data_IF_270472996565
#
_entry.id   IF_270472996565
#
_cell.length_a   1.000
_cell.length_b   1.000
_cell.length_c   1.000
_cell.angle_alpha   90.00
_cell.angle_beta   90.00
_cell.angle_gamma   90.00
#
_symmetry.space_group_name_H-M   'P 1'
#
loop_
_entity.id
_entity.type
_entity.pdbx_description
1 polymer ?
#
# COMPACT_ATOMS: atom_id res chain seq x y z
N UNK A 1 14.03 -9.31 -15.34
CA UNK A 1 13.57 -8.46 -14.09
C UNK A 1 12.00 -9.05 -13.17
N UNK A 2 12.46 -9.84 -12.37
CA UNK A 2 10.93 -9.70 -11.45
C UNK A 2 11.03 -9.15 -10.06
N UNK A 3 9.38 -9.34 -9.57
CA UNK A 3 8.94 -7.57 -8.79
C UNK A 3 9.88 -7.95 -7.46
N UNK A 4 10.57 -9.28 -6.99
CA UNK A 4 11.88 -9.56 -6.09
C UNK A 4 13.02 -8.25 -6.19
N UNK A 5 13.35 -8.16 -7.69
CA UNK A 5 14.15 -7.34 -7.60
C UNK A 5 13.89 -5.75 -7.40
N UNK A 6 12.88 -5.38 -7.55
CA UNK A 6 12.38 -3.65 -7.00
C UNK A 6 11.76 -3.28 -5.69
N UNK A 7 10.80 -4.80 -5.14
CA UNK A 7 10.00 -4.66 -4.24
C UNK A 7 10.50 -4.09 -2.91
N UNK A 8 9.71 -3.48 -2.43
CA UNK A 8 10.21 -3.41 -0.97
C UNK A 8 9.75 -4.28 0.05
N UNK A 9 10.52 -5.17 0.60
CA UNK A 9 10.48 -6.43 1.93
C UNK A 9 10.37 -5.37 2.74
N UNK A 10 9.51 -6.31 3.97
CA UNK A 10 9.44 -5.96 5.65
C UNK A 10 8.81 -4.35 5.39
N UNK A 11 7.31 -4.98 4.83
CA UNK A 11 6.39 -4.08 5.15
C UNK A 11 5.81 -3.91 5.87
N UNK A 12 5.31 -2.68 6.31
CA UNK A 12 4.32 -2.52 7.52
C UNK A 12 2.92 -2.81 7.44
N UNK A 13 2.21 -3.44 8.05
CA UNK A 13 0.70 -4.19 8.10
C UNK A 13 0.04 -3.29 9.31
N UNK A 14 -1.29 -3.43 8.65
CA UNK A 14 -2.07 -2.77 10.03
C UNK A 14 -3.52 -3.99 10.16
N UNK A 15 -3.86 -3.85 11.05
CA UNK A 15 -4.89 -5.14 11.38
C UNK A 15 -6.46 -4.47 11.22
N UNK A 16 -7.12 -4.86 10.33
CA UNK A 16 -8.71 -4.46 9.91
C UNK A 16 -9.47 -3.94 11.09
N UNK A 17 -9.08 -4.39 12.71
CA UNK A 17 -9.61 -3.52 13.63
C UNK A 17 -9.24 -2.33 14.12
N UNK A 18 -7.79 -2.09 13.48
CA UNK A 18 -7.45 -1.07 14.14
C UNK A 18 -8.18 -0.32 13.73
N UNK A 19 -7.79 1.52 14.32
CA UNK A 19 -8.48 2.73 13.99
C UNK A 19 -7.49 3.35 13.00
N UNK A 20 -8.36 4.18 12.30
CA UNK A 20 -8.08 5.09 11.42
C UNK A 20 -6.55 5.74 11.67
N UNK A 21 -6.80 6.03 12.68
CA UNK A 21 -5.92 7.06 13.53
C UNK A 21 -4.24 5.94 13.95
N UNK A 22 -4.51 5.23 13.85
CA UNK A 22 -3.43 3.91 14.39
C UNK A 22 -2.86 3.96 12.47
N UNK A 23 -3.24 3.95 12.11
CA UNK A 23 -3.22 3.79 10.52
C UNK A 23 -2.07 4.76 9.86
N UNK A 24 -2.81 6.11 9.99
CA UNK A 24 -2.19 7.42 9.91
C UNK A 24 -0.81 7.53 10.60
N UNK A 25 -0.79 7.11 11.85
CA UNK A 25 0.38 7.03 12.95
C UNK A 25 1.21 6.12 12.43
N UNK A 26 1.51 4.89 11.60
CA UNK A 26 2.23 4.33 11.07
C UNK A 26 2.57 4.76 9.15
N UNK A 27 1.76 5.20 8.77
CA UNK A 27 2.24 5.57 7.50
C UNK A 27 3.08 6.94 7.49
N UNK A 28 2.95 8.06 8.80
CA UNK A 28 3.93 8.97 8.91
C UNK A 28 5.16 8.89 9.62
N UNK A 29 5.23 7.57 10.42
CA UNK A 29 6.33 7.01 11.25
C UNK A 29 7.65 6.58 10.22
N UNK A 30 6.76 5.69 9.48
CA UNK A 30 7.54 4.66 8.22
C UNK A 30 7.83 5.83 6.42
N UNK A 31 6.61 6.67 6.72
CA UNK A 31 6.71 7.25 5.34
C UNK A 31 6.02 6.43 4.13
N UNK A 32 5.73 5.71 4.85
CA UNK A 32 4.48 4.57 3.91
C UNK A 32 3.08 5.59 3.25
N UNK A 33 2.51 5.50 1.93
CA UNK A 33 1.37 5.96 2.04
C UNK A 33 0.17 4.87 1.33
N UNK A 34 0.57 3.89 1.61
CA UNK A 34 -0.71 2.63 1.74
C UNK A 34 0.24 1.32 2.62
N UNK A 35 -1.04 0.67 3.38
CA UNK A 35 -0.39 -0.14 3.98
C UNK A 35 -1.57 -1.50 3.77
N UNK A 36 -1.32 -2.52 3.31
CA UNK A 36 -1.43 -4.08 3.71
C UNK A 36 -2.36 -3.95 4.81
N UNK A 37 -3.84 -4.91 4.70
CA UNK A 37 -4.23 -4.91 5.93
C UNK A 37 -3.87 -6.22 6.27
N UNK A 38 -3.74 -6.98 7.48
CA UNK A 38 -3.36 -8.48 7.46
C UNK A 38 -4.26 -8.69 9.41
N UNK A 39 -4.98 -9.76 8.94
CA UNK A 39 -6.11 -10.19 10.11
C UNK A 39 -5.15 -12.10 10.05
N UNK A 40 -4.87 -11.83 11.44
CA UNK A 40 -3.98 -13.22 11.78
C UNK A 40 -3.29 -13.90 10.45
N UNK A 41 -2.30 -13.14 10.25
CA UNK A 41 -0.88 -13.46 9.14
C UNK A 41 -1.71 -13.41 7.28
N UNK A 42 -3.24 -12.68 7.39
CA UNK A 42 -3.61 -13.17 5.98
C UNK A 42 -3.97 -11.81 5.75
N UNK A 43 -3.59 -11.78 4.31
CA UNK A 43 -4.12 -9.89 3.84
C UNK A 43 -5.43 -9.99 3.02
N UNK A 44 -6.05 -9.25 3.90
CA UNK A 44 -7.57 -8.78 3.63
C UNK A 44 -7.92 -7.39 3.09
N UNK A 45 -6.85 -7.19 3.07
CA UNK A 45 -7.31 -5.74 2.00
C UNK A 45 -6.01 -4.65 2.32
N UNK A 46 -5.84 -3.90 1.45
CA UNK A 46 -5.13 -2.82 1.49
C UNK A 46 -5.99 -1.16 1.91
N UNK A 47 -5.19 -0.28 2.29
CA UNK A 47 -5.49 1.15 2.26
C UNK A 47 -4.34 2.13 2.38
N UNK A 48 -5.21 2.93 1.58
CA UNK A 48 -4.04 4.11 1.33
C UNK A 48 -4.32 5.51 2.07
N UNK A 49 -3.28 6.55 2.12
CA UNK A 49 -3.20 7.82 2.29
C UNK A 49 -4.43 8.48 2.13
N UNK A 50 -4.96 7.81 0.74
CA UNK A 50 -6.27 8.76 0.16
C UNK A 50 -7.60 8.49 0.68
N UNK A 51 -7.72 7.13 1.18
CA UNK A 51 -9.16 6.37 1.56
C UNK A 51 -9.11 6.89 2.79
N UNK A 52 -7.78 7.24 3.59
CA UNK A 52 -7.78 8.01 5.50
C UNK A 52 -8.22 9.11 5.19
N UNK A 53 -8.07 10.00 3.95
CA UNK A 53 -7.88 11.37 4.03
C UNK A 53 -9.56 11.77 3.60
N UNK A 54 -10.31 10.88 2.88
CA UNK A 54 -11.62 11.02 2.55
C UNK A 54 -12.03 10.62 3.82
N UNK A 55 -12.00 9.44 4.54
CA UNK A 55 -12.83 9.15 5.87
C UNK A 55 -12.72 10.19 6.87
N UNK A 56 -11.38 11.43 6.87
CA UNK A 56 -11.29 12.14 7.78
C UNK A 56 -11.84 13.71 7.97
N UNK A 57 -12.32 13.97 6.22
CA UNK A 57 -12.30 15.01 5.44
C UNK A 57 -14.16 14.89 5.35
N UNK A 58 -14.99 14.10 5.72
CA UNK A 58 -16.30 14.04 6.36
C UNK A 58 -16.78 15.84 6.88
N UNK A 59 -17.72 16.17 6.20
CA UNK A 59 -17.66 17.74 7.13
C UNK A 59 -18.41 17.48 8.50
N UNK A 60 -18.71 16.16 9.31
CA UNK A 60 -18.71 16.15 10.47
C UNK A 60 -17.74 15.74 11.03
N UNK A 61 -16.10 15.27 10.49
CA UNK A 61 -15.06 15.39 11.20
C UNK A 61 -14.68 16.74 11.31
N UNK A 62 -14.63 17.67 10.29
CA UNK A 62 -14.38 19.10 10.31
C UNK A 62 -14.49 19.97 11.15
N UNK A 63 -15.57 19.95 11.84
CA UNK A 63 -16.55 21.26 12.53
C UNK A 63 -15.77 21.04 13.89
N UNK A 64 -15.25 20.44 14.70
CA UNK A 64 -14.27 20.14 16.07
C UNK A 64 -13.68 19.37 15.87
N UNK A 65 -12.20 19.93 16.65
CA UNK A 65 -10.76 19.14 16.44
C UNK A 65 -11.16 17.76 17.49
N UNK A 66 -11.77 18.06 18.56
CA UNK A 66 -12.00 16.95 19.50
C UNK A 66 -12.67 15.72 18.96
N UNK A 67 -13.73 16.33 18.55
CA UNK A 67 -14.48 15.18 17.59
C UNK A 67 -13.87 14.56 16.60
N UNK A 68 -12.95 15.29 15.76
CA UNK A 68 -11.83 14.35 14.70
C UNK A 68 -11.44 13.02 15.50
N UNK A 69 -10.53 14.01 16.63
CA UNK A 69 -9.83 12.88 17.05
C UNK A 69 -10.53 11.56 18.23
N UNK A 70 -11.61 11.67 18.04
CA UNK A 70 -12.57 10.81 18.67
C UNK A 70 -12.85 9.89 17.83
N UNK A 71 -13.19 10.40 16.54
CA UNK A 71 -13.62 9.77 15.07
C UNK A 71 -12.18 9.05 14.61
N UNK A 72 -11.01 9.76 14.69
CA UNK A 72 -10.08 8.61 14.63
C UNK A 72 -9.49 7.30 15.11
N UNK A 73 -9.95 7.45 16.44
CA UNK A 73 -10.05 6.39 16.97
C UNK A 73 -11.35 5.38 16.86
N UNK A 74 -12.40 6.16 16.79
CA UNK A 74 -13.65 5.17 16.07
C UNK A 74 -13.60 4.14 14.89
N UNK A 75 -13.35 5.19 14.10
CA UNK A 75 -12.94 4.33 12.48
C UNK A 75 -12.43 3.25 12.64
N UNK A 76 -12.73 2.43 12.35
CA UNK A 76 -11.77 1.36 12.27
C UNK A 76 -11.24 1.30 10.53
N UNK A 77 -9.91 0.53 10.31
CA UNK A 77 -9.49 0.25 8.54
C UNK A 77 -10.35 -0.44 8.20
N UNK A 78 -11.07 -1.53 8.69
CA UNK A 78 -11.82 -2.25 7.52
C UNK A 78 -13.30 -1.64 6.88
N UNK A 79 -13.22 -0.22 7.65
CA UNK A 79 -14.37 0.82 6.71
C UNK A 79 -13.85 1.32 5.85
N UNK A 80 -12.55 1.61 5.48
CA UNK A 80 -11.74 2.75 4.62
C UNK A 80 -10.90 1.75 3.51
N UNK A 81 -11.04 0.50 4.13
CA UNK A 81 -9.99 -0.40 3.05
C UNK A 81 -10.61 -0.88 1.69
N UNK A 82 -9.89 -1.28 0.52
CA UNK A 82 -10.27 -1.90 -0.42
C UNK A 82 -9.77 -3.38 -0.41
N UNK A 83 -11.07 -3.99 0.19
CA UNK A 83 -10.92 -5.60 0.09
C UNK A 83 -10.51 -6.61 -1.20
N UNK A 84 -9.63 -7.54 -0.71
CA UNK A 84 -9.12 -8.58 -1.83
C UNK A 84 -7.97 -7.49 -3.02
N UNK A 85 -7.27 -7.19 -2.17
CA UNK A 85 -6.12 -6.14 -3.36
C UNK A 85 -5.84 -6.99 -4.66
N UNK A 86 -5.71 -6.37 -5.71
CA UNK A 86 -4.63 -7.29 -6.55
C UNK A 86 -3.47 -6.98 -6.12
N UNK A 87 -2.93 -8.44 -6.29
CA UNK A 87 -1.63 -8.67 -5.48
C UNK A 87 -0.56 -9.28 -6.49
N UNK A 88 1.05 -8.96 -6.42
CA UNK A 88 1.78 -10.05 -6.87
C UNK A 88 2.64 -10.73 -5.83
N UNK A 89 3.31 -11.62 -6.97
CA UNK A 89 4.61 -12.68 -6.44
C UNK A 89 5.54 -11.90 -6.33
N UNK A 90 7.27 -12.99 -5.49
CA UNK A 90 8.46 -11.91 -5.87
C UNK A 90 8.34 -12.92 -7.52
N UNK A 91 8.63 -13.58 -7.63
CA UNK A 91 8.12 -13.88 -9.28
C UNK A 91 7.70 -13.40 -10.21
N UNK A 92 6.63 -12.13 -10.05
CA UNK A 92 6.01 -11.84 -11.22
C UNK A 92 7.05 -11.22 -12.49
N UNK A 93 6.99 -10.80 -13.48
CA UNK A 93 7.73 -10.11 -13.84
C UNK A 93 7.29 -8.66 -13.89
N UNK A 94 8.06 -8.00 -13.82
CA UNK A 94 8.12 -6.34 -13.73
C UNK A 94 6.69 -6.15 -14.27
N UNK A 95 7.21 -6.29 -16.08
CA UNK A 95 6.33 -5.74 -16.98
C UNK A 95 4.83 -6.28 -16.49
N UNK A 96 4.53 -7.64 -15.78
CA UNK A 96 2.94 -7.90 -15.69
C UNK A 96 2.69 -7.19 -14.41
N UNK A 97 3.44 -6.95 -13.21
CA UNK A 97 3.49 -5.54 -11.86
C UNK A 97 2.68 -4.56 -12.88
N UNK A 98 3.48 -3.75 -13.16
CA UNK A 98 3.63 -2.85 -14.45
C UNK A 98 1.92 -2.65 -14.86
N UNK A 99 1.74 -3.34 -15.34
CA UNK A 99 0.18 -3.85 -16.61
C UNK A 99 -1.25 -3.87 -15.46
N UNK A 100 -0.88 -4.67 -14.22
CA UNK A 100 -1.64 -4.40 -13.40
C UNK A 100 -2.09 -2.91 -12.70
N UNK A 101 -0.63 -2.48 -12.48
CA UNK A 101 -0.76 -1.14 -11.32
C UNK A 101 -1.91 -0.25 -12.79
N UNK A 102 -1.16 -0.37 -14.29
CA UNK A 102 -1.80 0.17 -15.30
C UNK A 102 -3.05 0.30 -15.36
N UNK A 103 -3.71 -1.09 -15.38
CA UNK A 103 -4.80 -1.59 -15.62
C UNK A 103 -5.94 -1.16 -14.77
N UNK A 104 -5.42 -1.62 -13.27
CA UNK A 104 -6.60 -1.06 -12.17
C UNK A 104 -6.36 0.33 -11.53
N UNK A 105 -5.76 1.24 -12.52
CA UNK A 105 -5.35 2.87 -11.73
C UNK A 105 -4.63 2.69 -10.42
N UNK A 106 -4.31 1.73 -10.08
CA UNK A 106 -3.73 1.77 -8.54
C UNK A 106 -2.40 1.62 -8.35
N UNK A 107 -1.79 2.31 -7.41
CA UNK A 107 -0.59 3.14 -7.38
C UNK A 107 0.68 2.14 -6.67
N UNK A 108 0.10 0.92 -5.96
CA UNK A 108 1.09 -0.30 -5.54
C UNK A 108 0.28 -1.36 -5.34
N UNK A 109 1.20 -2.18 -5.11
CA UNK A 109 0.39 -3.93 -5.39
C UNK A 109 0.97 -4.47 -3.96
N UNK A 110 0.82 -5.24 -3.06
CA UNK A 110 0.81 -6.30 -1.82
C UNK A 110 1.39 -7.11 -2.78
N UNK A 111 2.78 -7.64 -2.42
CA UNK A 111 3.57 -8.48 -3.12
C UNK A 111 3.39 -10.00 -1.57
N UNK A 112 2.52 -10.91 -2.33
CA UNK A 112 2.62 -11.76 -1.46
C UNK A 112 3.33 -13.20 -1.68
N UNK A 113 3.60 -14.23 -0.71
CA UNK A 113 4.21 -15.76 -1.01
C UNK A 113 4.18 -16.08 -2.15
N UNK A 114 4.73 -16.62 -3.14
CA UNK A 114 4.62 -17.72 -4.02
C UNK A 114 3.45 -18.77 -3.81
N UNK A 115 4.15 -19.70 -2.20
CA UNK A 115 3.16 -20.63 -1.85
C UNK A 115 1.95 -20.30 -0.62
N UNK A 116 1.92 -18.98 -0.13
CA UNK A 116 0.47 -18.49 0.32
C UNK A 116 0.64 -17.21 0.00
N UNK A 117 -0.96 -17.16 -1.09
CA UNK A 117 -1.31 -16.06 -1.58
C UNK A 117 -1.75 -14.91 -0.35
N UNK A 118 -1.87 -15.27 0.93
CA UNK A 118 -2.41 -14.60 1.69
C UNK A 118 -1.08 -13.69 2.76
N UNK A 119 -0.20 -14.31 2.33
CA UNK A 119 1.31 -14.11 3.04
C UNK A 119 2.06 -12.46 2.53
N UNK A 120 1.64 -11.69 3.23
CA UNK A 120 2.69 -10.46 2.80
C UNK A 120 4.07 -10.50 2.87
N UNK A 121 4.99 -10.45 1.85
CA UNK A 121 6.27 -10.39 1.82
C UNK A 121 6.90 -9.15 1.30
N UNK A 122 6.13 -8.14 0.41
CA UNK A 122 6.70 -6.97 0.37
C UNK A 122 5.54 -6.35 -0.49
N UNK A 123 5.69 -5.03 -0.57
CA UNK A 123 5.41 -3.83 -1.72
C UNK A 123 5.90 -3.32 -2.67
N UNK A 124 5.52 -3.60 -3.90
CA UNK A 124 6.07 -2.73 -5.17
C UNK A 124 4.83 -1.70 -5.77
N UNK A 125 5.63 -0.22 -5.83
CA UNK A 125 4.96 0.64 -5.75
C UNK A 125 5.27 1.54 -7.09
N UNK A 126 4.24 2.30 -8.07
CA UNK A 126 4.70 3.02 -8.96
C UNK A 126 5.72 3.75 -9.14
N UNK A 127 6.65 4.23 -7.83
CA UNK A 127 7.28 4.73 -7.46
C UNK A 127 8.69 3.77 -7.84
N UNK A 128 8.44 2.09 -7.12
CA UNK A 128 9.40 1.51 -7.54
C UNK A 128 9.68 0.99 -9.27
N UNK A 129 8.59 1.03 -9.87
CA UNK A 129 8.83 0.95 -11.58
C UNK A 129 9.07 2.60 -11.73
N UNK A 130 9.41 3.76 -11.31
CA UNK A 130 9.74 4.59 -12.11
C UNK A 130 11.54 4.66 -11.75
N UNK A 131 11.51 3.94 -10.67
CA UNK A 131 12.98 3.85 -10.01
C UNK A 131 14.05 3.05 -11.26
N UNK A 132 13.11 1.97 -11.25
CA UNK A 132 13.67 0.93 -12.39
C UNK A 132 13.94 1.28 -13.52
N UNK A 133 12.91 2.31 -14.21
CA UNK A 133 12.89 2.52 -15.29
C UNK A 133 13.66 3.79 -15.78
N UNK A 134 14.00 4.30 -14.73
CA UNK A 134 15.37 5.60 -14.37
C UNK A 134 16.69 4.75 -14.75
N UNK A 135 16.98 3.54 -13.70
CA UNK A 135 17.71 2.78 -13.89
C UNK A 135 18.26 2.27 -15.30
N UNK A 136 17.41 1.63 -15.94
CA UNK A 136 17.45 1.07 -17.08
C UNK A 136 18.21 2.34 -17.85
N UNK A 137 16.65 3.03 -17.97
CA UNK A 137 17.28 4.23 -19.45
C UNK A 137 19.02 4.72 -19.13
N UNK A 138 19.18 5.39 -17.91
CA UNK A 138 20.82 5.61 -17.55
C UNK A 138 21.84 4.75 -17.95
N UNK A 139 21.53 3.35 -17.36
CA UNK A 139 22.12 2.47 -18.27
C UNK A 139 22.56 2.52 -19.76
N UNK A 140 21.40 2.79 -20.61
CA UNK A 140 21.27 2.48 -21.93
C UNK A 140 21.71 3.99 -22.50
N UNK A 141 21.66 5.09 -22.24
CA UNK A 141 22.42 6.14 -22.18
C UNK A 141 23.32 6.67 -21.46
N UNK A 142 24.79 6.22 -22.13
CA UNK A 142 25.73 6.43 -20.99
C UNK A 142 26.11 8.16 -21.96
N UNK A 143 25.74 8.68 -20.59
CA UNK A 143 26.30 10.32 -21.14
C UNK A 143 28.12 10.23 -20.75
N UNK A 144 28.47 11.00 -21.68
CA UNK A 144 30.02 11.56 -21.43
C UNK A 144 30.38 11.95 -20.48
#
# INVERSE_FOLDING_TARGET
MVVANIMTPEVVTVDPASSIGTAIALMREHGFRRLPVVKEGKLVGIVTDRDLRQATNSPLVLRERWYSDFLLEAIKVKSCMTPDPITATPATPIIDAARRLRQHKIGGLPVVAADDDRRVVGMVTITDMLDCLIHLLASEDPID
#
